data_IF_540408057235
#
_entry.id   IF_540408057235
#
_cell.length_a   1.000
_cell.length_b   1.000
_cell.length_c   1.000
_cell.angle_alpha   90.00
_cell.angle_beta   90.00
_cell.angle_gamma   90.00
#
_symmetry.space_group_name_H-M   'P 1'
#
loop_
_entity.id
_entity.type
_entity.pdbx_description
1 polymer ?
#
# COMPACT_ATOMS: atom_id res chain seq x y z
N UNK A 1 -24.54 33.31 -56.87
CA UNK A 1 -24.64 34.42 -55.41
C UNK A 1 -25.94 33.68 -54.92
N UNK A 2 -25.66 33.23 -53.35
CA UNK A 2 -26.66 32.59 -52.73
C UNK A 2 -26.42 31.41 -52.01
N UNK A 3 -25.77 31.15 -51.25
CA UNK A 3 -25.15 30.99 -49.85
C UNK A 3 -26.72 31.02 -49.33
N UNK A 4 -26.73 29.45 -48.65
CA UNK A 4 -27.27 28.94 -47.04
C UNK A 4 -27.03 27.48 -47.52
N UNK A 5 -25.77 27.24 -46.20
CA UNK A 5 -25.52 27.15 -44.78
C UNK A 5 -26.79 25.65 -44.68
N UNK A 6 -26.21 24.64 -45.19
CA UNK A 6 -26.55 23.33 -43.40
C UNK A 6 -25.52 22.91 -43.13
N UNK A 7 -25.49 23.58 -41.96
CA UNK A 7 -24.38 23.76 -40.58
C UNK A 7 -24.25 22.13 -40.62
N UNK A 8 -22.87 21.84 -40.48
CA UNK A 8 -22.55 20.39 -39.78
C UNK A 8 -22.34 20.82 -38.42
N UNK A 9 -23.50 20.19 -37.80
CA UNK A 9 -23.50 19.99 -36.41
C UNK A 9 -22.92 19.25 -36.03
N UNK A 10 -21.47 19.10 -36.10
CA UNK A 10 -20.57 18.76 -35.35
C UNK A 10 -20.69 19.08 -33.74
N UNK A 11 -21.62 17.82 -33.13
CA UNK A 11 -21.41 17.84 -31.69
C UNK A 11 -20.14 16.68 -30.87
N UNK A 12 -19.22 17.45 -31.09
CA UNK A 12 -18.13 17.35 -30.48
C UNK A 12 -18.29 17.45 -29.01
N UNK A 13 -18.19 16.40 -28.46
CA UNK A 13 -18.76 15.58 -27.30
C UNK A 13 -17.59 15.15 -26.97
N UNK A 14 -16.59 16.03 -26.45
CA UNK A 14 -15.34 15.68 -25.74
C UNK A 14 -15.81 15.06 -24.16
N UNK A 15 -15.65 14.02 -24.22
CA UNK A 15 -15.83 12.91 -23.09
C UNK A 15 -14.49 13.57 -22.39
N UNK A 16 -14.35 14.75 -21.27
CA UNK A 16 -13.63 14.25 -20.19
C UNK A 16 -13.51 12.99 -19.34
N UNK A 17 -12.73 12.18 -19.60
CA UNK A 17 -12.81 10.91 -19.56
C UNK A 17 -11.68 11.54 -18.19
N UNK A 18 -12.09 11.63 -17.16
CA UNK A 18 -11.24 11.85 -16.09
C UNK A 18 -10.78 10.04 -15.46
N UNK A 19 -9.38 10.09 -15.59
CA UNK A 19 -8.75 9.25 -15.15
C UNK A 19 -9.37 8.56 -13.98
N UNK A 20 -10.62 7.67 -13.54
CA UNK A 20 -10.97 7.08 -12.15
C UNK A 20 -9.75 6.44 -12.07
N UNK A 21 -8.61 6.89 -11.52
CA UNK A 21 -7.57 6.14 -10.65
C UNK A 21 -8.08 5.17 -9.55
N UNK A 22 -7.99 3.69 -9.82
CA UNK A 22 -8.76 2.70 -9.34
C UNK A 22 -7.84 2.64 -8.12
N UNK A 23 -8.56 2.67 -6.53
CA UNK A 23 -7.74 2.08 -5.65
C UNK A 23 -8.32 0.94 -5.18
N UNK A 24 -6.94 0.59 -4.19
CA UNK A 24 -7.51 -1.05 -3.15
C UNK A 24 -7.58 -0.39 -1.56
N UNK A 25 -8.43 -0.60 -1.16
CA UNK A 25 -8.52 -0.32 0.11
C UNK A 25 -8.20 -1.81 1.31
N UNK A 26 -7.20 -1.74 1.92
CA UNK A 26 -7.03 -2.47 2.98
C UNK A 26 -7.37 -1.99 4.21
N UNK A 27 -8.26 -2.38 4.88
CA UNK A 27 -9.02 -2.28 6.52
C UNK A 27 -8.69 -3.09 7.24
N UNK A 28 -8.63 -4.53 7.41
CA UNK A 28 -8.83 -5.10 8.37
C UNK A 28 -8.13 -6.76 7.82
N UNK A 29 -6.20 -6.57 7.43
CA UNK A 29 -6.02 -7.49 6.54
C UNK A 29 -4.87 -7.97 7.83
N UNK A 30 -5.45 -9.59 8.45
CA UNK A 30 -4.07 -9.95 9.09
C UNK A 30 -3.04 -10.56 8.74
N UNK A 31 -3.16 -10.39 7.40
CA UNK A 31 -1.66 -11.77 7.04
C UNK A 31 -1.99 -12.90 6.90
N UNK A 32 -0.80 -13.65 6.33
CA UNK A 32 -1.10 -14.78 6.16
C UNK A 32 -0.05 -15.66 5.47
N UNK A 33 -0.08 -15.94 4.67
CA UNK A 33 1.35 -16.94 3.93
C UNK A 33 1.82 -15.85 3.26
N UNK A 34 3.22 -15.53 3.44
CA UNK A 34 3.97 -14.91 2.35
C UNK A 34 3.97 -15.20 1.12
N UNK A 35 4.02 -16.29 0.39
CA UNK A 35 3.93 -15.72 -1.21
C UNK A 35 2.95 -15.19 -1.68
N UNK A 36 1.65 -15.44 -1.27
CA UNK A 36 0.45 -14.93 -1.73
C UNK A 36 0.45 -13.56 -1.40
N UNK A 37 1.07 -13.08 -0.94
CA UNK A 37 0.99 -11.53 -0.27
C UNK A 37 1.99 -10.74 -1.75
N UNK A 38 3.28 -11.81 -2.03
CA UNK A 38 4.16 -11.37 -2.68
C UNK A 38 3.47 -11.81 -3.75
N UNK A 39 2.90 -12.61 -4.41
CA UNK A 39 2.23 -12.82 -5.42
C UNK A 39 1.06 -11.56 -5.84
N UNK A 40 0.33 -11.22 -5.22
CA UNK A 40 -0.83 -10.12 -5.08
C UNK A 40 -0.38 -9.48 -5.34
N UNK A 41 0.81 -8.58 -4.34
CA UNK A 41 1.22 -7.18 -4.88
C UNK A 41 2.08 -6.93 -5.92
N UNK A 42 2.92 -7.76 -6.57
CA UNK A 42 3.41 -8.05 -7.60
C UNK A 42 2.27 -7.62 -9.15
N UNK A 43 1.42 -8.17 -8.95
CA UNK A 43 0.51 -8.04 -9.88
C UNK A 43 -0.36 -6.73 -9.65
N UNK A 44 -0.89 -6.23 -7.84
CA UNK A 44 -1.38 -4.82 -7.82
C UNK A 44 -0.54 -3.74 -8.16
N UNK A 45 1.00 -3.85 -7.97
CA UNK A 45 2.27 -3.29 -9.07
C UNK A 45 1.93 -3.10 -10.07
N UNK A 46 1.64 -3.78 -10.84
CA UNK A 46 1.63 -3.65 -12.34
C UNK A 46 0.42 -3.13 -12.78
N UNK A 47 -0.84 -2.64 -11.76
CA UNK A 47 -2.07 -2.21 -12.35
C UNK A 47 -2.09 -0.85 -12.24
N UNK A 48 -0.49 -0.27 -11.86
CA UNK A 48 -0.69 1.74 -11.32
C UNK A 48 -1.84 1.76 -10.27
N UNK A 49 -2.45 0.99 -9.68
CA UNK A 49 -3.37 1.40 -8.57
C UNK A 49 -2.96 2.32 -7.55
N UNK A 50 -3.60 2.87 -6.88
CA UNK A 50 -3.63 3.56 -5.42
C UNK A 50 -3.66 2.76 -4.39
N UNK A 51 -3.42 1.97 -3.27
CA UNK A 51 -3.24 1.63 -2.19
C UNK A 51 -3.42 2.87 -0.88
N UNK A 52 -5.02 2.30 -0.33
CA UNK A 52 -4.96 3.55 0.75
C UNK A 52 -5.48 2.50 1.77
N UNK A 53 -4.00 2.41 2.90
CA UNK A 53 -4.04 1.53 4.27
C UNK A 53 -5.26 2.56 5.36
N UNK A 54 -6.39 2.09 5.65
CA UNK A 54 -7.77 2.44 6.17
C UNK A 54 -8.25 1.53 7.35
N UNK A 55 -6.96 0.89 8.03
CA UNK A 55 -7.33 0.06 9.47
C UNK A 55 -6.20 -1.02 9.74
N UNK A 56 -6.54 -1.80 9.87
CA UNK A 56 -5.61 -2.96 9.90
C UNK A 56 -4.72 -3.75 8.88
N UNK A 57 -3.40 -3.39 8.96
CA UNK A 57 -2.52 -4.35 7.87
C UNK A 57 -1.50 -4.88 8.62
N UNK A 58 -1.60 -6.20 9.23
CA UNK A 58 -0.71 -6.90 9.73
C UNK A 58 0.14 -8.30 9.22
N UNK A 59 1.19 -8.31 9.75
CA UNK A 59 2.07 -9.62 9.06
C UNK A 59 2.45 -9.51 7.54
N UNK A 60 2.17 -10.30 7.28
CA UNK A 60 2.58 -10.17 5.94
C UNK A 60 1.81 -9.03 4.72
N UNK A 61 0.43 -8.75 5.34
CA UNK A 61 -0.19 -7.05 4.42
C UNK A 61 0.71 -6.23 4.80
N UNK A 62 2.03 -6.06 5.14
CA UNK A 62 2.44 -5.16 5.34
C UNK A 62 3.55 -5.17 4.40
N UNK A 63 4.29 -6.02 3.77
CA UNK A 63 4.62 -6.72 2.70
C UNK A 63 4.13 -5.77 1.50
N UNK A 64 2.87 -5.02 1.65
CA UNK A 64 2.64 -3.72 0.28
C UNK A 64 3.26 -2.92 0.55
N UNK A 65 4.20 -2.42 1.53
CA UNK A 65 4.96 -1.34 1.72
C UNK A 65 6.38 -1.58 0.91
N UNK A 66 6.66 -2.84 0.49
CA UNK A 66 7.99 -3.57 0.10
C UNK A 66 7.37 -3.31 -1.61
N UNK A 67 6.23 -3.37 -1.98
CA UNK A 67 6.40 -3.96 -3.18
C UNK A 67 5.41 -2.66 -3.69
N UNK A 68 4.64 -2.00 -3.20
CA UNK A 68 4.09 -0.79 -4.04
C UNK A 68 5.07 0.43 -3.71
N UNK A 69 5.32 1.33 -4.74
CA UNK A 69 6.05 2.22 -4.68
C UNK A 69 5.05 2.92 -3.46
N UNK A 70 5.79 3.75 -3.00
CA UNK A 70 5.47 4.87 -1.31
C UNK A 70 4.61 6.14 -1.61
N UNK A 71 4.28 6.87 -3.15
CA UNK A 71 3.73 7.72 -3.86
C UNK A 71 2.51 7.37 -3.91
N UNK A 72 2.41 5.82 -3.95
CA UNK A 72 1.28 5.14 -4.37
C UNK A 72 0.62 4.70 -3.58
N UNK A 73 1.01 4.38 -1.93
CA UNK A 73 0.51 4.15 -0.89
C UNK A 73 0.14 5.60 0.18
N UNK A 74 -1.01 5.70 0.15
CA UNK A 74 -1.38 6.71 1.59
C UNK A 74 -2.33 5.71 2.60
N UNK A 75 -2.16 6.03 3.89
CA UNK A 75 -2.72 6.30 4.89
C UNK A 75 -3.63 7.27 5.76
N UNK A 76 -4.96 6.84 6.27
CA UNK A 76 -6.16 7.13 7.03
C UNK A 76 -5.66 7.13 8.60
N UNK A 77 -6.25 8.20 9.32
CA UNK A 77 -6.12 8.40 10.98
C UNK A 77 -6.39 6.81 11.62
N UNK A 78 -7.10 5.58 10.59
CA UNK A 78 -7.50 4.25 10.85
C UNK A 78 -6.17 3.16 11.18
N UNK A 79 -5.43 4.00 9.97
CA UNK A 79 -4.28 2.92 9.90
C UNK A 79 -3.05 2.66 10.53
N UNK A 80 -3.25 1.40 11.10
CA UNK A 80 -2.79 0.55 12.17
C UNK A 80 -1.60 -0.75 11.55
N UNK A 81 -0.20 -0.44 11.42
CA UNK A 81 0.69 -0.77 11.15
C UNK A 81 1.20 -2.37 11.77
N UNK A 82 0.72 -3.76 11.50
CA UNK A 82 1.59 -4.54 12.99
C UNK A 82 2.59 -5.53 12.56
N UNK A 83 3.89 -5.57 12.89
CA UNK A 83 4.93 -5.95 12.73
C UNK A 83 5.09 -6.97 13.93
N UNK A 84 5.86 -8.17 13.25
CA UNK A 84 6.66 -9.16 14.02
C UNK A 84 7.23 -9.81 13.40
N UNK A 85 7.97 -10.74 13.67
CA UNK A 85 8.91 -11.95 12.92
C UNK A 85 7.71 -13.22 12.55
N UNK A 86 8.10 -13.43 11.16
CA UNK A 86 7.94 -14.48 10.20
C UNK A 86 8.26 -15.82 11.21
N UNK A 87 7.08 -16.65 10.76
CA UNK A 87 7.17 -17.72 11.45
C UNK A 87 6.16 -18.91 10.83
N UNK A 88 6.76 -20.15 11.40
CA UNK A 88 6.51 -21.64 10.55
C UNK A 88 5.41 -22.41 12.05
N UNK A 89 4.58 -23.42 11.17
CA UNK A 89 3.37 -24.10 11.88
C UNK A 89 4.51 -25.14 12.61
N UNK A 90 4.98 -25.10 13.74
CA UNK A 90 5.77 -26.25 14.64
C UNK A 90 4.33 -27.29 15.26
N UNK A 91 5.02 -28.32 15.61
CA UNK A 91 4.20 -29.43 16.75
C UNK A 91 3.13 -28.56 17.97
N UNK A 92 1.87 -29.14 17.17
CA UNK A 92 0.98 -28.75 18.60
C UNK A 92 0.34 -27.39 17.88
N UNK A 93 0.63 -26.97 16.34
CA UNK A 93 0.40 -25.50 16.15
C UNK A 93 1.07 -24.35 16.56
N UNK A 94 2.15 -24.49 17.54
CA UNK A 94 2.99 -23.25 17.88
C UNK A 94 3.78 -23.03 17.15
N UNK A 95 3.35 -21.37 17.14
CA UNK A 95 4.30 -21.22 15.94
C UNK A 95 5.84 -20.63 16.59
N UNK A 96 6.76 -20.85 15.26
CA UNK A 96 7.85 -20.99 15.17
C UNK A 96 8.65 -20.12 14.50
N UNK A 97 9.37 -19.13 15.03
CA UNK A 97 10.12 -18.05 14.53
C UNK A 97 11.31 -18.22 13.51
N UNK A 98 10.77 -18.16 12.07
CA UNK A 98 11.59 -18.38 10.99
C UNK A 98 12.39 -17.32 10.38
N UNK A 99 13.87 -17.57 11.17
CA UNK A 99 14.41 -16.10 10.95
C UNK A 99 14.75 -15.64 9.92
N UNK A 100 14.96 -16.72 8.57
CA UNK A 100 15.33 -16.78 7.28
C UNK A 100 14.14 -15.52 6.63
N UNK A 101 13.04 -15.97 6.72
CA UNK A 101 11.59 -15.28 6.14
C UNK A 101 11.44 -13.99 6.67
N UNK A 102 11.84 -14.06 8.07
CA UNK A 102 12.12 -12.36 8.90
C UNK A 102 13.09 -11.46 8.49
N UNK A 103 14.09 -12.10 8.33
CA UNK A 103 15.31 -10.83 7.37
C UNK A 103 14.91 -10.82 6.24
N UNK A 104 14.60 -11.39 5.32
CA UNK A 104 13.92 -11.42 3.73
C UNK A 104 13.06 -10.57 4.10
N UNK A 105 11.80 -10.28 4.51
CA UNK A 105 10.90 -9.72 4.66
C UNK A 105 11.29 -8.46 5.01
N UNK A 106 12.37 -8.22 6.50
CA UNK A 106 13.04 -7.15 6.34
C UNK A 106 13.67 -6.06 5.96
N UNK A 107 14.66 -6.86 5.01
CA UNK A 107 15.16 -6.24 4.14
C UNK A 107 14.52 -5.65 3.41
N UNK A 108 13.51 -6.17 2.84
CA UNK A 108 12.36 -5.32 1.59
C UNK A 108 11.56 -4.44 2.01
N UNK A 109 11.14 -3.78 3.22
CA UNK A 109 10.73 -2.75 3.60
C UNK A 109 11.68 -1.16 3.10
N UNK A 110 11.03 -0.53 3.16
CA UNK A 110 11.24 1.32 2.99
C UNK A 110 12.44 0.97 4.11
N UNK A 111 13.28 2.24 4.48
CA UNK A 111 14.55 2.68 4.71
C UNK A 111 13.70 3.20 6.46
N UNK A 112 12.82 4.19 5.80
CA UNK A 112 12.24 4.86 7.09
C UNK A 112 11.20 4.02 8.14
N UNK A 113 10.94 2.47 7.45
CA UNK A 113 10.05 1.70 8.36
C UNK A 113 11.25 1.19 8.83
N UNK A 114 12.22 0.34 7.98
CA UNK A 114 13.22 -0.17 8.35
C UNK A 114 14.17 0.27 9.83
N UNK A 115 14.27 1.62 9.90
CA UNK A 115 14.35 2.37 10.66
C UNK A 115 14.09 2.52 12.07
N UNK A 116 12.48 2.43 11.72
CA UNK A 116 11.36 2.72 12.67
C UNK A 116 11.54 1.18 13.93
N UNK A 117 11.68 0.21 12.88
CA UNK A 117 11.24 -1.55 13.22
C UNK A 117 12.84 -1.56 14.61
N UNK A 118 14.05 -1.14 13.82
CA UNK A 118 15.06 -1.13 14.31
C UNK A 118 15.37 -0.20 15.88
N UNK A 119 14.88 0.35 15.59
CA UNK A 119 15.06 1.24 16.95
C UNK A 119 14.07 1.20 17.91
N UNK A 120 12.99 -0.33 17.78
CA UNK A 120 12.00 -0.79 18.17
C UNK A 120 12.44 -2.41 19.07
N UNK A 121 13.69 -2.53 18.71
CA UNK A 121 14.77 -4.09 18.49
C UNK A 121 14.15 -5.23 17.49
N UNK A 122 13.76 -4.09 16.39
CA UNK A 122 13.85 -5.59 14.92
C UNK A 122 12.45 -6.28 15.31
N UNK A 123 12.30 -7.11 14.36
CA UNK A 123 10.91 -7.81 14.09
C UNK A 123 11.21 -9.15 14.60
N UNK A 124 10.86 -9.36 16.10
CA UNK A 124 10.57 -10.26 17.00
C UNK A 124 9.03 -11.11 17.42
N UNK A 125 9.06 -12.10 17.42
CA UNK A 125 7.63 -12.48 18.00
C UNK A 125 6.86 -11.51 18.50
N UNK A 126 6.85 -10.70 19.48
CA UNK A 126 6.26 -9.54 20.17
C UNK A 126 6.31 -8.62 18.75
N UNK A 127 4.51 -8.54 18.74
CA UNK A 127 3.93 -7.04 17.86
C UNK A 127 3.91 -5.94 18.10
N UNK A 128 4.86 -5.30 17.19
CA UNK A 128 5.03 -3.75 17.08
C UNK A 128 3.77 -3.16 16.16
N UNK A 129 3.04 -1.94 16.55
CA UNK A 129 2.34 -0.95 15.74
C UNK A 129 2.90 0.10 15.54
N UNK A 130 2.86 0.25 14.22
CA UNK A 130 2.89 2.19 14.14
C UNK A 130 1.78 2.06 13.15
N UNK A 131 1.50 3.60 13.51
CA UNK A 131 -0.09 4.05 13.30
C UNK A 131 -0.57 5.95 13.89
N UNK A 132 -0.88 6.43 13.13
CA UNK A 132 -1.14 7.66 14.10
C UNK A 132 -0.46 8.71 13.34
N UNK A 133 0.34 10.06 14.49
CA UNK A 133 1.18 10.48 13.90
C UNK A 133 2.33 10.25 13.06
N UNK A 134 2.94 9.11 14.08
CA UNK A 134 4.34 8.41 13.33
C UNK A 134 4.26 7.90 12.31
N UNK A 135 3.36 7.42 12.29
CA UNK A 135 2.19 6.47 10.98
C UNK A 135 2.68 7.76 9.56
N UNK A 136 2.36 9.09 9.65
CA UNK A 136 1.89 9.67 8.90
C UNK A 136 3.30 10.99 8.71
N UNK A 137 4.60 10.66 9.89
CA UNK A 137 5.57 11.13 9.22
C UNK A 137 6.57 10.23 8.06
N UNK A 138 5.79 8.99 7.50
CA UNK A 138 6.75 8.49 7.01
C UNK A 138 5.57 8.21 5.55
N UNK A 139 4.54 7.79 5.62
CA UNK A 139 3.51 7.95 4.63
C UNK A 139 2.65 9.52 4.53
N UNK A 140 2.63 9.76 2.90
CA UNK A 140 1.19 10.40 2.78
C UNK A 140 -0.14 9.90 3.31
N UNK A 141 -0.61 10.73 4.04
CA UNK A 141 -2.14 11.17 4.89
C UNK A 141 -2.78 10.73 2.99
N UNK A 142 -4.36 10.06 3.35
CA UNK A 142 -5.00 9.66 2.11
C UNK A 142 -5.68 11.00 2.28
N UNK A 143 -5.52 12.40 1.66
CA UNK A 143 -6.40 13.47 0.98
C UNK A 143 -6.37 13.06 -0.42
N UNK A 144 -7.57 13.70 -0.68
CA UNK A 144 -7.45 13.90 -2.27
C UNK A 144 -6.84 14.97 -3.09
N UNK A 145 -5.50 15.30 -2.66
CA UNK A 145 -5.04 16.04 -3.20
C UNK A 145 -4.33 15.52 -4.60
N UNK A 146 -5.49 16.13 -5.75
CA UNK A 146 -4.72 16.21 -7.19
C UNK A 146 -3.27 17.44 -7.51
N UNK A 147 -2.63 17.50 -6.17
CA UNK A 147 -1.16 18.31 -6.18
C UNK A 147 -0.09 17.00 -6.18
N UNK A 148 -0.38 15.42 -6.17
CA UNK A 148 -0.04 14.42 -6.63
C UNK A 148 0.83 14.31 -7.75
N UNK A 149 0.11 14.65 -8.53
CA UNK A 149 0.27 15.15 -10.16
C UNK A 149 1.39 16.07 -10.92
N UNK A 150 1.70 17.24 -10.05
CA UNK A 150 2.36 18.02 -10.06
C UNK A 150 3.62 18.19 -9.45
N UNK A 151 4.68 16.74 -10.04
CA UNK A 151 6.13 17.10 -9.63
C UNK A 151 6.58 16.91 -11.10
N UNK A 152 6.49 18.24 -11.77
CA UNK A 152 7.64 18.19 -13.02
C UNK A 152 9.06 18.90 -12.54
#
# INVERSE_FOLDING_TARGET
MKLLTLSLASAFLLACACDSHAVVRIANDRGGLIQRYLDRYDELKGTGQTVVIDGLCASACTIVLAKIPSDRVCVTERANLAFHAAWDLGAGGRHITNREATRMIFSMYPAPVRSWISARGGLSPNTIFLRGAQLQTIFARCYLDAAVFLRL
#
